data_IF_936599539265
#
_entry.id   IF_936599539265
#
_cell.length_a   1.000
_cell.length_b   1.000
_cell.length_c   1.000
_cell.angle_alpha   90.00
_cell.angle_beta   90.00
_cell.angle_gamma   90.00
#
_symmetry.space_group_name_H-M   'P 1'
#
loop_
_entity.id
_entity.type
_entity.pdbx_description
1 polymer ?
#
# COMPACT_ATOMS: atom_id res chain seq x y z
N UNK A 1 81.70 32.18 18.84
CA UNK A 1 82.92 30.97 17.91
C UNK A 1 83.22 29.80 19.20
N UNK A 2 83.34 28.69 18.93
CA UNK A 2 83.98 27.87 19.24
C UNK A 2 83.76 27.21 20.37
N UNK A 3 83.74 26.02 20.62
CA UNK A 3 84.49 24.45 21.18
C UNK A 3 85.03 24.10 22.05
N UNK A 4 84.81 23.04 22.85
CA UNK A 4 84.83 22.05 22.87
C UNK A 4 84.50 21.08 24.05
N UNK A 5 83.68 19.98 24.04
CA UNK A 5 83.76 18.33 24.15
C UNK A 5 84.98 18.17 25.10
N UNK A 6 84.79 17.14 26.41
CA UNK A 6 84.70 15.63 26.02
C UNK A 6 84.46 15.22 27.42
N UNK A 7 83.17 14.49 27.77
CA UNK A 7 83.05 12.85 27.51
C UNK A 7 83.95 11.94 28.38
N UNK A 8 83.64 11.46 29.72
CA UNK A 8 83.93 9.70 29.61
C UNK A 8 82.90 9.22 30.90
N UNK A 9 82.44 8.11 31.04
CA UNK A 9 82.04 7.04 31.46
C UNK A 9 82.09 6.58 32.93
N UNK A 10 81.42 5.89 33.45
CA UNK A 10 81.13 5.04 34.53
C UNK A 10 79.74 4.87 35.06
N UNK A 11 79.15 4.06 35.83
CA UNK A 11 79.00 2.92 36.00
C UNK A 11 77.68 1.98 36.56
N UNK A 12 76.61 0.97 35.94
CA UNK A 12 75.45 0.80 36.51
C UNK A 12 76.03 0.21 37.96
N UNK A 13 74.70 0.65 38.75
CA UNK A 13 73.94 -0.60 39.24
C UNK A 13 72.56 -1.26 38.63
N UNK A 14 72.27 -2.42 39.03
CA UNK A 14 71.20 -2.91 38.76
C UNK A 14 70.31 -2.45 40.12
N UNK A 15 69.42 -1.63 39.65
CA UNK A 15 67.92 -1.79 40.89
C UNK A 15 66.78 -2.97 40.25
N UNK A 16 66.84 -3.69 40.86
CA UNK A 16 65.51 -5.11 41.12
C UNK A 16 64.67 -4.23 41.32
N UNK A 17 63.90 -3.33 40.61
CA UNK A 17 62.50 -3.12 40.97
C UNK A 17 61.14 -3.88 41.11
N UNK A 18 61.36 -4.60 42.17
CA UNK A 18 60.01 -5.81 42.03
C UNK A 18 59.04 -4.51 42.10
N UNK A 19 58.29 -4.33 40.90
CA UNK A 19 56.85 -4.15 40.75
C UNK A 19 55.93 -5.25 41.24
N UNK A 20 54.96 -4.69 42.97
CA UNK A 20 54.66 -5.26 42.65
C UNK A 20 53.27 -5.47 42.21
N UNK A 21 52.88 -6.65 41.19
CA UNK A 21 51.81 -6.93 40.63
C UNK A 21 50.77 -7.21 41.86
N UNK A 22 50.02 -5.69 42.11
CA UNK A 22 48.81 -5.43 42.44
C UNK A 22 47.86 -6.42 41.80
N UNK A 23 47.15 -7.57 42.04
CA UNK A 23 46.59 -8.36 41.24
C UNK A 23 44.92 -7.97 41.64
N UNK A 24 44.63 -6.57 40.90
CA UNK A 24 43.35 -6.65 41.28
C UNK A 24 42.09 -7.14 40.51
N UNK A 25 41.58 -8.01 41.80
CA UNK A 25 41.01 -9.12 41.31
C UNK A 25 39.57 -9.27 40.35
N UNK A 26 39.50 -8.74 38.99
CA UNK A 26 38.52 -8.91 38.10
C UNK A 26 36.96 -9.03 39.20
N UNK A 27 36.17 -8.56 38.93
CA UNK A 27 35.21 -8.84 39.75
C UNK A 27 34.66 -10.32 39.30
N UNK A 28 33.63 -11.04 39.59
CA UNK A 28 33.42 -12.60 39.13
C UNK A 28 33.05 -12.23 37.73
N UNK A 29 33.11 -12.27 36.55
CA UNK A 29 32.12 -12.81 35.48
C UNK A 29 31.34 -13.33 35.86
N UNK A 30 29.99 -12.90 35.81
CA UNK A 30 28.86 -13.67 35.62
C UNK A 30 28.66 -14.65 34.56
N UNK A 31 28.36 -15.79 35.10
CA UNK A 31 28.69 -16.76 34.34
C UNK A 31 27.21 -17.14 33.08
N UNK A 32 28.25 -16.97 32.10
CA UNK A 32 26.73 -16.90 30.61
C UNK A 32 26.35 -17.88 30.54
N UNK A 33 25.60 -17.95 30.55
CA UNK A 33 23.63 -19.07 30.09
C UNK A 33 23.87 -18.81 28.73
N UNK A 34 23.67 -20.14 27.61
CA UNK A 34 23.04 -20.19 26.74
C UNK A 34 21.56 -20.54 26.36
N UNK A 35 20.60 -20.34 25.77
CA UNK A 35 19.22 -21.02 25.72
C UNK A 35 18.83 -20.75 24.52
N UNK A 36 18.41 -22.13 23.96
CA UNK A 36 17.78 -21.81 22.59
C UNK A 36 16.30 -21.57 22.83
N UNK A 37 15.79 -20.88 21.95
CA UNK A 37 14.07 -20.22 22.08
C UNK A 37 13.26 -20.73 20.71
N UNK A 38 12.55 -21.40 20.89
CA UNK A 38 11.41 -21.78 19.29
C UNK A 38 10.75 -20.31 19.25
N UNK A 39 10.76 -20.52 17.64
CA UNK A 39 10.26 -19.52 17.39
C UNK A 39 9.06 -19.78 16.41
N UNK A 40 7.82 -19.73 16.63
CA UNK A 40 6.65 -20.25 15.81
C UNK A 40 6.10 -19.40 14.58
N UNK A 41 6.36 -17.96 14.74
CA UNK A 41 5.65 -17.15 14.04
C UNK A 41 6.04 -15.96 13.55
N UNK A 42 7.44 -15.36 14.27
CA UNK A 42 8.19 -14.53 13.30
C UNK A 42 9.58 -15.69 12.61
N UNK A 43 9.72 -14.69 11.32
CA UNK A 43 11.74 -15.19 11.22
C UNK A 43 12.41 -14.82 11.88
N UNK A 44 13.20 -15.92 12.37
CA UNK A 44 13.94 -15.84 13.37
C UNK A 44 15.33 -14.67 13.19
N UNK A 45 15.35 -14.26 11.95
CA UNK A 45 16.43 -13.32 11.34
C UNK A 45 15.80 -12.02 11.30
N UNK A 46 14.55 -11.44 11.92
CA UNK A 46 14.40 -10.31 12.08
C UNK A 46 14.46 -10.12 13.78
N UNK A 47 14.94 -11.37 14.55
CA UNK A 47 14.62 -10.47 15.65
C UNK A 47 16.11 -10.11 16.16
N UNK A 48 17.16 -10.22 16.06
CA UNK A 48 18.46 -9.70 16.17
C UNK A 48 18.52 -7.82 16.14
N UNK A 49 17.53 -6.83 15.33
CA UNK A 49 18.01 -6.12 15.16
C UNK A 49 16.95 -5.29 16.59
N UNK A 50 15.63 -5.98 16.64
CA UNK A 50 14.92 -5.66 18.25
C UNK A 50 15.52 -6.00 19.23
N UNK A 51 17.00 -6.58 19.46
CA UNK A 51 17.95 -6.48 20.49
C UNK A 51 19.31 -5.73 20.15
N UNK A 52 19.53 -5.15 19.30
CA UNK A 52 20.52 -4.21 18.78
C UNK A 52 20.75 -3.40 19.83
N UNK A 53 22.02 -3.48 20.80
CA UNK A 53 22.76 -2.40 21.77
C UNK A 53 23.10 -3.17 22.92
N UNK A 54 22.25 -4.17 23.20
CA UNK A 54 22.46 -5.11 24.29
C UNK A 54 23.69 -5.69 24.13
N UNK A 55 23.96 -5.92 25.65
CA UNK A 55 25.32 -6.54 25.75
C UNK A 55 25.31 -8.40 25.64
N UNK A 56 24.12 -9.09 24.95
CA UNK A 56 23.57 -10.48 24.60
C UNK A 56 23.85 -10.50 23.26
N UNK A 57 23.90 -11.64 23.04
CA UNK A 57 24.50 -12.47 21.58
C UNK A 57 23.28 -13.21 21.33
N UNK A 58 22.89 -12.44 19.92
CA UNK A 58 21.52 -13.61 19.64
C UNK A 58 21.97 -13.74 18.12
N UNK A 59 21.46 -15.43 18.33
CA UNK A 59 22.06 -15.66 17.10
C UNK A 59 20.58 -16.44 16.55
N UNK A 60 20.53 -16.03 15.12
CA UNK A 60 19.33 -16.60 14.57
C UNK A 60 18.96 -17.82 13.85
N UNK A 61 18.31 -19.17 13.48
CA UNK A 61 18.78 -19.66 12.75
C UNK A 61 16.99 -20.23 12.26
N UNK A 62 16.92 -19.68 10.52
CA UNK A 62 15.40 -19.86 10.17
C UNK A 62 15.42 -21.41 9.66
N UNK A 63 16.28 -22.09 9.35
CA UNK A 63 16.35 -23.23 9.12
C UNK A 63 15.62 -24.70 10.19
N UNK A 64 16.02 -23.82 11.34
CA UNK A 64 15.80 -24.77 12.61
C UNK A 64 14.41 -23.92 13.48
N UNK A 65 13.55 -22.88 12.71
CA UNK A 65 12.78 -22.26 13.28
C UNK A 65 12.80 -21.69 15.07
N UNK A 66 14.37 -21.38 15.50
CA UNK A 66 14.99 -21.18 16.72
C UNK A 66 15.60 -19.68 16.64
N UNK A 67 15.99 -19.02 17.43
CA UNK A 67 16.96 -18.04 18.58
C UNK A 67 17.95 -18.61 19.43
N UNK A 68 19.39 -18.52 19.46
CA UNK A 68 20.12 -18.98 20.56
C UNK A 68 20.50 -17.78 20.77
N UNK A 69 20.16 -17.38 22.81
CA UNK A 69 20.35 -16.51 22.63
C UNK A 69 21.52 -16.90 24.09
N UNK A 70 22.55 -16.16 24.19
CA UNK A 70 24.33 -15.93 24.77
C UNK A 70 24.39 -14.68 25.83
N UNK A 71 23.85 -14.86 26.95
CA UNK A 71 24.24 -13.55 27.82
C UNK A 71 24.10 -14.08 29.75
N UNK A 72 23.92 -13.10 30.18
CA UNK A 72 23.50 -13.66 31.76
C UNK A 72 22.43 -13.43 31.88
N UNK A 73 22.08 -14.73 33.19
CA UNK A 73 21.02 -15.49 33.27
C UNK A 73 19.93 -14.38 33.20
N UNK A 74 19.40 -12.96 33.74
CA UNK A 74 18.62 -11.98 33.70
C UNK A 74 18.51 -11.91 32.47
N UNK A 75 19.27 -11.86 31.49
CA UNK A 75 19.21 -11.17 30.00
C UNK A 75 18.73 -12.06 29.21
N UNK A 76 18.74 -13.32 29.24
CA UNK A 76 18.27 -14.63 28.85
C UNK A 76 16.80 -14.85 29.11
N UNK A 77 16.38 -14.76 30.11
CA UNK A 77 15.08 -14.90 30.82
C UNK A 77 13.98 -13.73 30.15
N UNK A 78 14.70 -12.27 30.40
CA UNK A 78 14.03 -11.02 29.91
C UNK A 78 13.89 -11.53 28.18
N UNK A 79 14.90 -11.69 27.70
CA UNK A 79 15.20 -11.67 26.48
C UNK A 79 14.05 -12.86 25.76
N UNK A 80 14.14 -14.41 26.23
CA UNK A 80 13.00 -14.90 26.27
C UNK A 80 11.84 -15.02 26.04
N UNK A 81 11.54 -14.11 27.29
CA UNK A 81 10.12 -13.61 28.03
C UNK A 81 9.61 -12.82 26.35
N UNK A 82 10.37 -11.68 25.92
CA UNK A 82 10.20 -10.58 24.79
C UNK A 82 10.06 -11.55 23.46
N UNK A 83 10.92 -12.59 23.23
CA UNK A 83 10.90 -13.56 22.17
C UNK A 83 9.17 -14.02 21.59
N UNK A 84 8.78 -14.69 22.97
CA UNK A 84 7.82 -15.54 23.23
C UNK A 84 6.30 -14.45 23.38
N UNK A 85 6.43 -13.49 23.83
CA UNK A 85 5.30 -12.68 23.56
C UNK A 85 5.15 -11.79 22.11
N UNK A 86 6.20 -11.16 21.86
CA UNK A 86 6.51 -10.97 20.21
C UNK A 86 5.58 -12.16 19.08
N UNK A 87 6.32 -13.38 19.78
CA UNK A 87 5.52 -14.86 18.86
C UNK A 87 4.20 -14.64 19.00
N UNK A 88 3.92 -14.36 20.35
CA UNK A 88 2.34 -14.86 20.10
C UNK A 88 1.73 -13.31 19.81
N UNK A 89 2.45 -12.26 20.01
CA UNK A 89 1.10 -11.06 19.66
C UNK A 89 1.86 -10.88 17.54
N UNK A 90 2.36 -12.11 17.17
CA UNK A 90 2.49 -12.07 15.90
C UNK A 90 1.33 -13.15 15.23
N UNK A 91 0.28 -13.69 16.14
CA UNK A 91 -0.36 -14.59 16.12
C UNK A 91 -1.70 -13.76 15.79
N UNK A 92 -1.33 -11.84 15.63
CA UNK A 92 -2.60 -11.50 14.48
C UNK A 92 -2.29 -12.65 13.65
N UNK A 93 -3.77 -12.35 12.94
CA UNK A 93 -4.08 -13.27 11.95
C UNK A 93 -3.09 -12.71 10.68
N UNK A 94 -1.91 -13.22 10.97
CA UNK A 94 -0.69 -13.21 9.56
C UNK A 94 -2.64 -13.99 8.43
N UNK A 95 -3.29 -12.82 8.39
CA UNK A 95 -3.47 -13.28 6.74
C UNK A 95 -2.47 -13.51 5.81
N UNK A 96 -2.60 -14.94 5.81
CA UNK A 96 -1.35 -15.09 4.74
C UNK A 96 -1.74 -14.89 3.58
N UNK A 97 -0.40 -14.08 3.49
CA UNK A 97 -0.80 -13.20 2.00
C UNK A 97 -1.28 -14.12 0.91
N UNK A 98 -1.91 -14.92 0.68
CA UNK A 98 -2.18 -15.20 -0.58
C UNK A 98 -2.77 -14.21 -1.00
N UNK A 99 -1.69 -13.66 -2.37
CA UNK A 99 -2.08 -12.32 -3.52
C UNK A 99 -3.46 -13.32 -3.99
N UNK A 100 -4.23 -12.35 -3.62
CA UNK A 100 -5.59 -12.77 -3.97
C UNK A 100 -6.08 -11.94 -5.06
N UNK A 101 -5.96 -12.25 -6.59
CA UNK A 101 -6.49 -11.27 -7.37
C UNK A 101 -7.89 -11.07 -7.18
N UNK A 102 -8.37 -9.16 -7.54
CA UNK A 102 -9.39 -8.93 -7.41
C UNK A 102 -9.63 -8.00 -8.75
N UNK A 103 -10.80 -8.49 -9.39
CA UNK A 103 -11.32 -7.82 -10.47
C UNK A 103 -12.32 -6.81 -10.15
N UNK A 104 -11.66 -5.85 -10.41
CA UNK A 104 -12.73 -4.33 -10.22
C UNK A 104 -13.44 -4.15 -11.36
N UNK A 105 -14.71 -4.44 -11.70
CA UNK A 105 -15.57 -3.97 -12.87
C UNK A 105 -15.90 -2.16 -12.33
N UNK A 106 -15.53 -1.12 -13.26
CA UNK A 106 -15.82 0.12 -13.14
C UNK A 106 -16.70 0.58 -14.87
N UNK A 107 -17.56 0.78 -14.12
CA UNK A 107 -18.50 1.68 -15.10
C UNK A 107 -19.18 3.31 -14.84
N UNK A 108 -18.45 3.93 -15.86
CA UNK A 108 -19.02 5.20 -16.23
C UNK A 108 -20.53 5.47 -16.93
N UNK A 109 -21.36 6.15 -16.38
CA UNK A 109 -22.51 6.54 -16.47
C UNK A 109 -22.32 8.12 -16.61
N UNK A 110 -22.47 8.62 -17.90
CA UNK A 110 -23.50 9.86 -17.88
C UNK A 110 -24.92 10.12 -18.09
N UNK A 111 -24.99 10.75 -17.17
CA UNK A 111 -26.84 11.48 -16.49
C UNK A 111 -26.63 13.06 -17.29
N UNK A 112 -28.35 13.06 -18.34
CA UNK A 112 -28.50 13.94 -19.16
C UNK A 112 -27.43 14.00 -20.36
N UNK A 113 -27.17 13.00 -21.02
CA UNK A 113 -26.37 12.53 -22.33
C UNK A 113 -26.74 11.38 -22.99
N UNK A 114 -27.44 11.86 -24.36
CA UNK A 114 -28.00 11.29 -25.05
C UNK A 114 -27.70 9.81 -25.24
N UNK A 115 -28.23 9.22 -26.68
CA UNK A 115 -28.91 8.04 -26.74
C UNK A 115 -28.80 6.39 -26.83
N UNK A 116 -27.33 6.36 -26.14
CA UNK A 116 -27.00 5.18 -25.54
C UNK A 116 -27.50 4.59 -24.10
N UNK A 117 -29.21 4.46 -24.23
CA UNK A 117 -29.38 3.87 -23.61
C UNK A 117 -28.69 2.05 -22.80
N UNK A 118 -28.75 2.25 -21.55
CA UNK A 118 -28.05 1.19 -20.85
C UNK A 118 -28.51 -0.15 -21.34
N UNK A 119 -27.92 -1.19 -21.86
CA UNK A 119 -28.79 -2.72 -22.30
C UNK A 119 -29.72 -3.09 -21.55
N UNK A 120 -30.65 -3.54 -22.18
CA UNK A 120 -32.23 -4.30 -21.70
C UNK A 120 -31.25 -5.17 -21.08
N UNK A 121 -31.38 -5.56 -19.50
CA UNK A 121 -30.93 -6.46 -18.62
C UNK A 121 -30.04 -6.49 -17.90
N UNK A 122 -29.38 -5.47 -18.33
CA UNK A 122 -28.26 -5.26 -17.42
C UNK A 122 -28.04 -4.91 -15.71
N UNK A 123 -27.44 -5.32 -14.82
CA UNK A 123 -27.37 -5.18 -13.89
C UNK A 123 -27.16 -3.75 -13.51
N UNK A 124 -26.89 -3.21 -14.16
CA UNK A 124 -26.84 -1.37 -14.27
C UNK A 124 -28.26 -0.84 -13.93
N UNK A 125 -29.39 -1.83 -14.33
CA UNK A 125 -30.73 -0.92 -14.14
C UNK A 125 -31.38 -0.39 -13.11
N UNK A 126 -30.85 -1.62 -12.24
CA UNK A 126 -31.43 -1.34 -10.61
C UNK A 126 -30.29 0.18 -10.14
N UNK A 127 -29.50 0.10 -10.37
CA UNK A 127 -28.95 1.19 -10.41
C UNK A 127 -29.12 2.55 -10.88
N UNK A 128 -29.36 2.37 -12.11
CA UNK A 128 -30.19 3.56 -12.99
C UNK A 128 -31.73 3.99 -12.08
N UNK A 129 -32.23 2.98 -11.84
CA UNK A 129 -33.31 3.31 -11.18
C UNK A 129 -33.30 4.59 -9.63
N UNK A 130 -32.18 3.64 -9.02
CA UNK A 130 -32.00 4.44 -7.36
C UNK A 130 -31.15 5.50 -7.93
N UNK A 131 -30.21 5.95 -8.91
CA UNK A 131 -29.64 7.34 -9.64
C UNK A 131 -31.12 8.28 -9.89
N UNK A 132 -32.14 7.59 -10.76
CA UNK A 132 -33.46 8.34 -11.18
C UNK A 132 -33.90 9.49 -9.77
N UNK A 133 -34.34 8.44 -8.61
CA UNK A 133 -34.64 8.76 -7.32
C UNK A 133 -33.95 9.47 -6.73
N UNK A 134 -32.76 9.92 -7.04
CA UNK A 134 -32.14 10.31 -6.12
C UNK A 134 -31.59 12.05 -6.65
N UNK A 135 -31.12 11.82 -7.83
CA UNK A 135 -30.89 13.07 -8.45
C UNK A 135 -31.68 13.62 -10.19
N UNK A 136 -31.75 14.81 -9.93
CA UNK A 136 -32.35 15.42 -10.70
C UNK A 136 -32.17 15.22 -12.79
N UNK A 137 -31.97 14.10 -12.99
CA UNK A 137 -31.06 14.00 -14.27
C UNK A 137 -32.52 12.87 -14.86
N UNK A 138 -32.81 12.92 -16.48
CA UNK A 138 -33.78 12.55 -16.89
C UNK A 138 -33.26 11.26 -17.66
N UNK A 139 -32.01 10.83 -17.93
CA UNK A 139 -31.61 10.20 -18.95
C UNK A 139 -30.47 9.66 -17.99
N UNK A 140 -30.02 8.34 -18.33
CA UNK A 140 -28.88 7.79 -18.08
C UNK A 140 -28.41 6.95 -19.19
N UNK A 141 -26.89 7.24 -18.90
CA UNK A 141 -26.06 6.65 -20.21
C UNK A 141 -24.99 6.08 -19.91
N UNK A 142 -24.49 4.48 -20.65
CA UNK A 142 -23.32 3.56 -20.27
C UNK A 142 -22.09 4.56 -21.19
N UNK A 143 -21.00 5.08 -20.54
CA UNK A 143 -20.09 5.64 -21.55
C UNK A 143 -19.39 4.73 -21.47
N UNK A 144 -18.75 4.12 -20.45
CA UNK A 144 -17.72 3.38 -20.85
C UNK A 144 -17.96 2.10 -19.67
N UNK A 145 -16.97 0.60 -19.68
CA UNK A 145 -16.88 -0.28 -19.37
C UNK A 145 -15.72 -1.06 -19.31
N UNK A 146 -14.71 -0.97 -18.11
CA UNK A 146 -13.57 -1.94 -17.96
C UNK A 146 -13.41 -2.47 -17.14
N UNK A 147 -12.76 -3.67 -16.94
CA UNK A 147 -12.44 -4.69 -15.85
C UNK A 147 -10.65 -4.34 -15.31
N UNK A 148 -10.35 -4.05 -14.35
CA UNK A 148 -9.04 -3.68 -13.55
C UNK A 148 -8.74 -4.84 -12.67
N UNK A 149 -7.85 -5.79 -13.11
CA UNK A 149 -7.09 -7.02 -12.48
C UNK A 149 -6.29 -6.42 -11.12
N UNK A 150 -6.79 -6.33 -9.61
CA UNK A 150 -5.80 -5.78 -9.00
C UNK A 150 -5.27 -7.03 -8.09
N UNK A 151 -3.97 -6.92 -7.69
CA UNK A 151 -3.26 -7.93 -6.65
C UNK A 151 -3.39 -7.34 -5.34
N UNK A 152 -4.25 -7.75 -4.27
CA UNK A 152 -4.22 -7.22 -2.72
C UNK A 152 -2.98 -7.64 -2.18
N UNK A 153 -2.22 -6.30 -1.78
CA UNK A 153 -0.76 -6.31 -2.01
C UNK A 153 -0.65 -5.56 -0.87
N UNK A 154 -1.23 -5.19 0.33
CA UNK A 154 -0.91 -4.25 1.32
C UNK A 154 -0.73 -2.39 0.96
N UNK A 155 -1.74 -2.54 -0.41
CA UNK A 155 -1.56 -0.83 -0.94
C UNK A 155 -0.77 -0.59 -1.78
N UNK A 156 -0.36 -1.18 -2.68
CA UNK A 156 0.04 -1.07 -4.17
C UNK A 156 -1.02 -0.35 -4.80
N UNK A 157 0.02 0.47 -5.75
CA UNK A 157 -1.17 1.73 -6.47
C UNK A 157 -1.79 0.83 -7.66
N UNK A 158 -2.49 1.43 -8.09
CA UNK A 158 -3.29 0.65 -9.14
C UNK A 158 -3.45 2.28 -10.28
N UNK A 159 -3.65 1.52 -11.18
CA UNK A 159 -3.90 2.75 -12.31
C UNK A 159 -4.21 2.02 -13.72
N UNK A 160 -5.54 2.62 -14.02
CA UNK A 160 -5.68 2.30 -15.50
C UNK A 160 -6.22 4.00 -16.19
N UNK A 161 -5.88 3.93 -17.18
CA UNK A 161 -6.39 5.44 -18.15
C UNK A 161 -6.39 4.73 -19.62
N UNK A 162 -7.40 5.74 -20.03
CA UNK A 162 -7.73 5.39 -21.60
C UNK A 162 -9.13 7.03 -22.35
N UNK A 163 -9.37 6.30 -23.41
CA UNK A 163 -10.39 7.25 -23.85
C UNK A 163 -11.77 6.49 -23.82
N UNK A 164 -12.54 7.50 -23.69
CA UNK A 164 -13.99 7.19 -23.61
C UNK A 164 -14.90 7.99 -24.71
N UNK A 165 -16.27 7.51 -25.19
CA UNK A 165 -16.86 8.57 -25.43
C UNK A 165 -17.05 9.84 -25.55
N UNK A 166 -17.29 11.13 -25.65
CA UNK A 166 -17.91 12.78 -25.51
C UNK A 166 -19.56 12.05 -24.75
N UNK A 167 -19.93 12.99 -24.06
CA UNK A 167 -20.88 13.13 -23.07
C UNK A 167 -21.74 14.01 -23.79
N UNK A 168 -22.02 13.12 -25.44
CA UNK A 168 -23.54 13.17 -26.03
C UNK A 168 -23.49 14.59 -26.88
N UNK A 169 -21.87 15.50 -26.73
CA UNK A 169 -21.68 16.05 -27.80
C UNK A 169 -21.55 15.59 -29.48
N UNK A 170 -21.89 15.62 -30.45
CA UNK A 170 -22.42 15.16 -31.58
C UNK A 170 -21.16 15.46 -31.82
N UNK A 171 -20.42 14.30 -32.52
CA UNK A 171 -18.79 15.02 -33.27
C UNK A 171 -19.04 16.14 -33.90
N UNK A 172 -17.98 17.20 -33.96
CA UNK A 172 -18.47 18.42 -35.23
C UNK A 172 -17.86 17.91 -36.33
N UNK A 173 -18.31 18.49 -37.55
CA UNK A 173 -18.70 18.30 -38.80
C UNK A 173 -17.78 16.95 -39.25
N UNK A 174 -18.79 15.71 -39.82
CA UNK A 174 -17.35 14.46 -40.02
C UNK A 174 -16.02 14.80 -40.95
N UNK A 175 -16.13 15.95 -41.50
CA UNK A 175 -15.03 16.25 -42.31
C UNK A 175 -13.87 17.19 -41.68
N UNK A 176 -14.58 17.70 -40.31
CA UNK A 176 -13.32 18.34 -39.30
C UNK A 176 -12.82 17.38 -38.85
N UNK A 177 -11.44 17.21 -39.16
CA UNK A 177 -10.01 16.05 -39.24
C UNK A 177 -9.73 15.51 -37.79
N UNK A 178 -10.43 16.02 -36.88
CA UNK A 178 -10.34 15.86 -35.20
C UNK A 178 -11.78 15.45 -34.72
N UNK A 179 -12.36 14.31 -34.40
CA UNK A 179 -13.26 14.10 -33.50
C UNK A 179 -12.75 14.23 -32.06
N UNK A 180 -13.42 14.76 -31.39
CA UNK A 180 -12.98 15.02 -30.12
C UNK A 180 -13.44 13.61 -29.35
N UNK A 181 -12.04 13.35 -28.05
CA UNK A 181 -12.31 12.01 -27.59
C UNK A 181 -12.23 12.74 -26.13
N UNK A 182 -12.94 11.90 -25.14
CA UNK A 182 -12.63 11.97 -23.69
C UNK A 182 -11.64 11.10 -23.12
N UNK A 183 -10.77 11.76 -22.39
CA UNK A 183 -10.16 10.77 -21.65
C UNK A 183 -10.34 10.78 -20.23
N UNK A 184 -10.20 9.29 -19.64
CA UNK A 184 -10.10 8.83 -18.25
C UNK A 184 -8.49 8.29 -17.44
N UNK A 185 -8.83 8.83 -16.14
CA UNK A 185 -7.60 8.13 -15.47
C UNK A 185 -8.34 7.46 -14.09
N UNK A 186 -8.18 6.39 -13.95
CA UNK A 186 -8.60 6.29 -11.79
C UNK A 186 -7.37 5.60 -11.78
N UNK A 187 -7.33 5.86 -10.64
CA UNK A 187 -6.18 5.19 -9.67
C UNK A 187 -6.80 4.89 -8.18
N UNK A 188 -6.18 3.86 -7.58
CA UNK A 188 -6.51 3.58 -6.42
C UNK A 188 -5.32 2.34 -5.67
N UNK A 189 -5.61 2.46 -4.32
CA UNK A 189 -5.01 1.30 -3.59
C UNK A 189 -6.08 -0.57 -3.07
N UNK A 190 -6.05 -1.54 -2.89
CA UNK A 190 -6.19 -2.19 -2.91
C UNK A 190 -5.32 -3.00 -1.53
N UNK A 191 -5.37 -2.24 -0.51
CA UNK A 191 -4.46 -2.87 0.92
C UNK A 191 -5.12 -4.34 1.56
N UNK A 192 -6.94 -4.21 1.44
CA UNK A 192 -6.76 -5.54 1.64
C UNK A 192 -8.01 -6.13 1.46
N UNK A 193 -8.13 -7.74 1.35
CA UNK A 193 -9.94 -7.88 1.23
C UNK A 193 -9.85 -8.73 2.61
N UNK A 194 -11.33 -7.78 3.56
CA UNK A 194 -11.78 -8.70 4.76
C UNK A 194 -12.56 -9.94 4.31
N UNK A 195 -12.97 -10.42 5.60
CA UNK A 195 -13.83 -11.54 5.51
C UNK A 195 -13.57 -12.58 4.61
N UNK A 196 -14.91 -13.79 5.38
CA UNK A 196 -14.14 -15.26 4.39
C UNK A 196 -15.79 -15.24 3.50
N UNK A 197 -15.47 -16.25 2.39
CA UNK A 197 -16.55 -16.39 1.72
C UNK A 197 -18.09 -17.03 2.20
N UNK A 198 -19.13 -16.14 1.68
CA UNK A 198 -19.25 -15.58 0.39
C UNK A 198 -19.24 -14.08 0.98
N UNK A 199 -18.85 -13.37 2.24
CA UNK A 199 -19.02 -12.38 2.24
C UNK A 199 -17.95 -11.34 2.37
N UNK A 200 -16.62 -11.79 1.74
CA UNK A 200 -15.58 -10.75 1.70
C UNK A 200 -16.25 -9.25 1.14
N UNK A 201 -15.42 -8.33 1.36
CA UNK A 201 -15.13 -6.84 1.32
C UNK A 201 -13.99 -6.31 0.62
N UNK A 202 -14.10 -5.81 -0.56
CA UNK A 202 -12.41 -4.98 -0.99
C UNK A 202 -12.27 -3.89 -0.65
N UNK A 203 -11.33 -3.95 0.29
CA UNK A 203 -11.24 -2.17 0.69
C UNK A 203 -10.50 -1.00 -0.56
N UNK A 204 -11.02 -0.65 -0.76
CA UNK A 204 -10.23 0.68 -1.66
C UNK A 204 -10.22 1.92 -0.99
N UNK A 205 -8.93 1.81 -1.44
CA UNK A 205 -8.20 3.26 -0.74
C UNK A 205 -7.93 3.86 -1.61
N UNK A 206 -7.40 5.51 -1.38
CA UNK A 206 -7.20 6.92 -2.47
C UNK A 206 -7.72 6.78 -3.67
N UNK A 207 -9.20 6.06 -3.68
CA UNK A 207 -9.82 6.10 -5.45
C UNK A 207 -9.70 7.67 -5.71
N UNK A 208 -9.30 8.15 -7.15
CA UNK A 208 -9.24 8.94 -7.45
C UNK A 208 -9.42 8.75 -9.08
N UNK A 209 -10.69 9.07 -9.54
CA UNK A 209 -11.15 8.87 -10.80
C UNK A 209 -11.46 10.45 -11.63
N UNK A 210 -10.96 10.75 -12.57
CA UNK A 210 -10.45 11.93 -13.60
C UNK A 210 -10.63 11.96 -14.52
N UNK A 211 -11.43 12.43 -15.35
CA UNK A 211 -11.90 12.62 -16.48
C UNK A 211 -11.57 13.95 -17.20
N UNK A 212 -11.61 13.59 -18.29
CA UNK A 212 -11.07 15.24 -19.13
C UNK A 212 -12.19 15.11 -20.45
N UNK A 213 -13.17 15.91 -20.28
CA UNK A 213 -14.11 16.16 -21.24
C UNK A 213 -13.99 16.82 -22.41
N UNK A 214 -14.10 17.09 -23.64
CA UNK A 214 -14.23 18.01 -24.77
C UNK A 214 -15.57 18.79 -24.61
N UNK A 215 -15.72 19.78 -24.34
CA UNK A 215 -17.05 20.51 -24.19
C UNK A 215 -16.98 21.61 -25.60
N UNK A 216 -17.82 21.69 -26.11
CA UNK A 216 -18.20 22.77 -27.56
C UNK A 216 -18.14 24.23 -27.05
N UNK A 217 -17.49 25.02 -27.72
CA UNK A 217 -17.10 26.44 -27.33
C UNK A 217 -18.23 27.09 -28.24
N UNK A 218 -18.44 26.78 -29.47
CA UNK A 218 -19.26 26.85 -30.56
C UNK A 218 -19.76 26.51 -31.31
N UNK A 219 -20.62 26.75 -32.04
CA UNK A 219 -20.94 26.01 -33.30
C UNK A 219 -19.72 25.90 -34.44
N UNK A 220 -18.84 26.22 -34.48
CA UNK A 220 -17.56 26.26 -35.25
C UNK A 220 -16.66 24.93 -35.26
N UNK A 221 -16.90 23.88 -34.28
CA UNK A 221 -16.04 23.13 -33.91
C UNK A 221 -15.25 23.00 -32.83
N UNK A 222 -14.93 24.24 -31.90
CA UNK A 222 -13.98 24.67 -31.48
C UNK A 222 -14.83 24.06 -29.86
N UNK A 223 -13.33 23.29 -29.02
CA UNK A 223 -13.59 22.84 -27.87
C UNK A 223 -12.95 23.27 -26.78
N UNK A 224 -13.40 23.33 -25.61
CA UNK A 224 -12.24 23.32 -24.49
C UNK A 224 -12.75 22.16 -23.61
N UNK A 225 -11.49 21.66 -23.09
CA UNK A 225 -11.64 20.81 -22.58
C UNK A 225 -11.98 21.04 -20.91
N UNK A 226 -12.99 20.59 -19.96
CA UNK A 226 -13.23 20.65 -19.07
C UNK A 226 -12.89 19.24 -18.10
N UNK A 227 -12.32 19.42 -16.47
CA UNK A 227 -12.33 18.29 -16.26
C UNK A 227 -13.16 17.63 -15.20
N UNK A 228 -13.57 16.42 -14.40
CA UNK A 228 -14.28 16.39 -13.57
C UNK A 228 -13.63 14.89 -12.61
N UNK A 229 -14.02 15.43 -11.09
CA UNK A 229 -13.22 14.14 -10.47
C UNK A 229 -13.98 13.60 -9.24
N UNK A 230 -14.03 12.42 -9.04
CA UNK A 230 -13.96 11.92 -7.79
C UNK A 230 -12.95 11.31 -7.03
N UNK A 231 -12.77 11.87 -6.06
CA UNK A 231 -11.91 11.55 -4.93
C UNK A 231 -12.56 10.81 -3.76
N UNK A 232 -12.12 9.46 -3.26
CA UNK A 232 -12.87 8.93 -1.90
C UNK A 232 -12.25 7.31 -1.38
N UNK A 233 -13.09 7.05 -0.64
CA UNK A 233 -12.46 5.87 -0.04
C UNK A 233 -13.67 4.96 0.05
N UNK A 234 -13.61 3.40 -0.61
CA UNK A 234 -14.97 2.72 -0.37
C UNK A 234 -14.73 1.18 -0.05
N UNK A 235 -15.50 0.98 0.35
CA UNK A 235 -15.77 -0.78 0.63
C UNK A 235 -16.26 -1.66 -0.57
N UNK A 236 -16.32 -2.22 -1.19
CA UNK A 236 -16.94 -3.16 -2.35
C UNK A 236 -17.25 -4.46 -1.37
N UNK A 237 -18.78 -4.64 -1.55
CA UNK A 237 -19.02 -6.37 -0.98
C UNK A 237 -18.94 -6.99 -2.35
N UNK A 238 -18.52 -8.16 -1.78
CA UNK A 238 -18.20 -9.23 -3.27
C UNK A 238 -19.47 -9.07 -3.94
N UNK A 239 -19.19 -8.51 -5.56
CA UNK A 239 -20.35 -9.09 -6.31
C UNK A 239 -21.03 -8.04 -6.26
N UNK A 240 -21.28 -7.14 -5.51
CA UNK A 240 -21.72 -6.23 -5.24
C UNK A 240 -21.64 -4.46 -6.18
N UNK A 241 -22.35 -3.78 -6.75
CA UNK A 241 -22.24 -2.62 -7.41
C UNK A 241 -22.55 -1.73 -6.57
N UNK A 242 -21.55 -0.68 -6.21
CA UNK A 242 -21.49 0.57 -5.37
C UNK A 242 -21.49 1.89 -6.47
N UNK A 243 -22.24 2.66 -5.94
CA UNK A 243 -22.19 4.18 -6.21
C UNK A 243 -21.77 5.05 -5.81
N UNK A 244 -20.58 5.88 -6.66
CA UNK A 244 -19.32 6.41 -5.38
C UNK A 244 -19.21 7.58 -5.34
N UNK A 245 -20.66 8.08 -6.36
CA UNK A 245 -20.91 9.65 -6.23
C UNK A 245 -21.15 10.03 -7.73
N UNK A 246 -21.27 11.55 -7.75
CA UNK A 246 -20.95 12.53 -9.24
C UNK A 246 -20.27 13.48 -9.17
N UNK A 247 -19.69 13.66 -10.45
CA UNK A 247 -18.79 14.44 -10.67
C UNK A 247 -19.95 15.53 -11.69
N UNK A 248 -19.95 16.50 -11.84
CA UNK A 248 -20.60 17.55 -12.18
C UNK A 248 -19.52 18.27 -13.44
N UNK A 249 -19.97 18.17 -14.61
CA UNK A 249 -19.01 19.12 -15.37
C UNK A 249 -19.29 20.85 -14.74
N UNK A 250 -18.02 21.64 -14.96
CA UNK A 250 -18.16 23.20 -14.94
C UNK A 250 -19.56 23.70 -15.90
N UNK A 251 -20.24 24.07 -15.59
CA UNK A 251 -21.60 25.01 -16.71
C UNK A 251 -22.02 24.07 -17.22
N UNK A 252 -22.73 22.70 -17.28
CA UNK A 252 -22.93 22.26 -18.22
C UNK A 252 -24.54 21.44 -16.79
N UNK A 253 -25.70 20.98 -16.93
CA UNK A 253 -26.49 20.30 -16.45
C UNK A 253 -25.93 19.14 -16.52
N UNK A 254 -24.61 18.66 -16.93
CA UNK A 254 -24.59 17.30 -17.35
C UNK A 254 -23.67 16.61 -16.14
N UNK A 255 -23.40 15.37 -15.93
CA UNK A 255 -23.06 14.58 -14.39
C UNK A 255 -22.02 13.56 -15.09
N UNK A 256 -21.04 12.71 -14.42
CA UNK A 256 -20.44 11.90 -14.56
C UNK A 256 -20.69 10.90 -13.30
N UNK A 257 -21.51 9.74 -13.22
CA UNK A 257 -21.22 8.80 -12.25
C UNK A 257 -20.37 7.69 -12.20
N UNK A 258 -19.77 7.10 -11.14
CA UNK A 258 -18.58 5.87 -10.88
C UNK A 258 -19.55 5.11 -10.04
N UNK A 259 -19.38 3.81 -11.17
CA UNK A 259 -20.45 2.65 -10.56
C UNK A 259 -19.26 1.72 -10.28
N UNK A 260 -18.38 0.76 -9.31
CA UNK A 260 -17.57 -0.04 -9.64
C UNK A 260 -18.29 -1.15 -8.51
N UNK A 261 -17.93 -2.52 -9.11
CA UNK A 261 -17.97 -3.80 -8.80
C UNK A 261 -16.70 -4.47 -8.26
N UNK A 262 -16.91 -5.18 -7.20
CA UNK A 262 -15.43 -6.07 -7.08
C UNK A 262 -15.66 -7.42 -6.44
N UNK A 263 -14.87 -8.33 -7.06
CA UNK A 263 -15.27 -9.88 -7.11
C UNK A 263 -13.14 -10.49 -6.87
N UNK A 264 -13.29 -10.84 -5.82
CA UNK A 264 -12.32 -11.80 -5.71
C UNK A 264 -12.12 -12.83 -6.82
N UNK A 265 -10.70 -12.99 -7.50
CA UNK A 265 -10.80 -14.23 -8.08
C UNK A 265 -9.09 -15.20 -8.06
N UNK A 266 -9.44 -16.66 -8.03
CA UNK A 266 -7.79 -16.83 -8.05
C UNK A 266 -6.89 -16.54 -8.30
#
# INVERSE_FOLDING_TARGET
MLQRWILLLMLIPLAVAQEAEKKETAPPKEPLETRIVKVHHIAPSELPQLFAGNQFRVMPSNALGVVSLTGTKEQVDWAAQQIQLLDLASVRPKTQEVKKNVEVMVHYLGADVGTQAIPAGSRLNAVVEQLRESFPYDSFTLLSSYMIRAVVSGGAKVEASGAMPPMGYEAPDPNAGHRPVAAYEISFELPMLEGEEPNRVAMIRRLRAHWRFPVPTDDNGRFEYRDAEIQTNVDLPEGKLVVLGKAGLPGEDKGIFLVLEARPVD
#
